data_IF_799112946190
#
_entry.id   IF_799112946190
#
_cell.length_a   1.000
_cell.length_b   1.000
_cell.length_c   1.000
_cell.angle_alpha   90.00
_cell.angle_beta   90.00
_cell.angle_gamma   90.00
#
_symmetry.space_group_name_H-M   'P 1'
#
loop_
_entity.id
_entity.type
_entity.pdbx_description
1 polymer ?
#
# COMPACT_ATOMS: atom_id res chain seq x y z
N UNK A 1 -12.22 -24.99 65.62
CA UNK A 1 -12.61 -26.30 65.13
C UNK A 1 -12.71 -26.30 63.46
N UNK A 2 -11.26 -27.16 62.62
CA UNK A 2 -11.52 -28.25 62.54
C UNK A 2 -12.46 -28.53 61.39
N UNK A 3 -11.90 -29.08 59.94
CA UNK A 3 -10.66 -29.31 59.46
C UNK A 3 -10.82 -29.81 57.95
N UNK A 4 -9.69 -30.08 57.17
CA UNK A 4 -9.72 -30.08 56.05
C UNK A 4 -10.03 -31.86 55.79
N UNK A 5 -10.68 -31.95 55.03
CA UNK A 5 -10.31 -33.57 54.43
C UNK A 5 -10.61 -33.37 52.60
N UNK A 6 -10.22 -34.27 51.54
CA UNK A 6 -10.34 -34.15 49.88
C UNK A 6 -10.99 -35.68 50.28
N UNK A 7 -11.85 -35.63 48.97
CA UNK A 7 -11.55 -37.31 48.24
C UNK A 7 -10.96 -37.16 47.05
N UNK A 8 -9.89 -37.87 46.81
CA UNK A 8 -9.78 -38.28 45.66
C UNK A 8 -9.91 -39.69 44.99
N UNK A 9 -9.98 -39.59 43.91
CA UNK A 9 -10.72 -41.30 43.14
C UNK A 9 -11.41 -40.84 41.59
N UNK A 10 -10.87 -41.19 40.78
CA UNK A 10 -10.27 -42.20 39.94
C UNK A 10 -10.18 -41.78 38.28
N UNK A 11 -9.23 -41.27 37.92
CA UNK A 11 -8.41 -41.99 36.79
C UNK A 11 -8.69 -42.38 35.48
N UNK A 12 -8.13 -41.64 34.30
CA UNK A 12 -8.21 -42.18 32.85
C UNK A 12 -9.54 -42.23 31.91
N UNK A 13 -8.88 -41.15 30.65
CA UNK A 13 -8.31 -41.36 29.50
C UNK A 13 -7.57 -40.18 29.00
N UNK A 14 -6.75 -40.75 28.72
CA UNK A 14 -5.48 -40.83 27.47
C UNK A 14 -5.83 -40.16 26.48
N UNK A 15 -4.90 -39.25 25.85
CA UNK A 15 -4.43 -38.76 24.90
C UNK A 15 -5.50 -37.67 23.95
N UNK A 16 -4.82 -36.55 24.17
CA UNK A 16 -4.48 -35.40 22.93
C UNK A 16 -3.58 -34.62 23.38
N UNK A 17 -2.07 -34.85 23.26
CA UNK A 17 -1.19 -33.69 23.19
C UNK A 17 -1.15 -33.53 21.94
N UNK A 18 -1.26 -32.52 21.48
CA UNK A 18 -0.50 -31.15 20.91
C UNK A 18 0.27 -30.48 20.16
N UNK A 19 0.22 -29.18 20.78
CA UNK A 19 0.75 -27.76 20.18
C UNK A 19 -0.45 -26.80 19.87
N UNK A 20 -0.54 -25.86 20.50
CA UNK A 20 -0.92 -24.25 20.19
C UNK A 20 -0.54 -23.56 21.12
N UNK A 21 1.47 -23.37 21.60
CA UNK A 21 1.76 -21.94 22.29
C UNK A 21 3.47 -22.64 21.93
N UNK A 22 4.21 -21.90 21.25
CA UNK A 22 5.22 -21.37 21.29
C UNK A 22 5.68 -20.36 20.13
N UNK A 23 5.89 -19.43 19.96
CA UNK A 23 6.73 -18.25 18.97
C UNK A 23 7.45 -18.91 18.26
N UNK A 24 7.67 -17.64 17.32
CA UNK A 24 8.72 -17.50 16.51
C UNK A 24 9.10 -18.45 15.54
N UNK A 25 9.09 -17.95 14.16
CA UNK A 25 10.09 -18.27 13.27
C UNK A 25 9.63 -17.47 11.96
N UNK A 26 9.93 -16.27 12.15
CA UNK A 26 9.94 -15.90 10.41
C UNK A 26 11.02 -16.76 9.47
N UNK A 27 10.82 -17.15 8.39
CA UNK A 27 11.40 -17.79 6.89
C UNK A 27 12.54 -17.11 7.12
N UNK A 28 14.27 -17.37 7.35
CA UNK A 28 15.33 -16.89 7.72
C UNK A 28 15.76 -16.81 6.13
N UNK A 29 16.10 -16.01 5.11
CA UNK A 29 16.18 -15.79 3.71
C UNK A 29 17.44 -16.77 3.51
N UNK A 30 17.46 -17.80 3.13
CA UNK A 30 18.32 -18.93 2.68
C UNK A 30 19.48 -18.05 1.99
N UNK A 31 20.32 -17.85 1.87
CA UNK A 31 21.65 -16.84 1.24
C UNK A 31 22.33 -18.00 0.61
N UNK A 32 22.24 -19.29 1.14
CA UNK A 32 23.28 -20.45 -0.04
C UNK A 32 22.58 -20.04 -1.20
N UNK A 33 21.68 -19.80 -2.09
CA UNK A 33 20.99 -20.14 -3.17
C UNK A 33 21.66 -19.26 -4.12
N UNK A 34 22.96 -19.53 -5.10
CA UNK A 34 23.80 -18.80 -5.96
C UNK A 34 22.64 -17.80 -6.79
N UNK A 35 23.05 -16.73 -7.09
CA UNK A 35 22.51 -15.85 -7.32
C UNK A 35 21.95 -15.92 -9.09
N UNK A 36 22.28 -16.71 -9.48
CA UNK A 36 21.94 -17.30 -11.27
C UNK A 36 21.16 -18.23 -11.07
N UNK A 37 20.48 -18.79 -10.02
CA UNK A 37 19.71 -20.21 -9.86
C UNK A 37 18.10 -19.58 -8.92
N UNK A 38 18.14 -17.92 -8.78
CA UNK A 38 17.22 -17.38 -8.26
C UNK A 38 16.30 -17.28 -9.74
N UNK A 39 14.65 -17.86 -9.73
CA UNK A 39 14.37 -17.25 -10.45
C UNK A 39 13.79 -16.14 -10.68
N UNK A 40 13.94 -15.64 -11.60
CA UNK A 40 13.66 -14.08 -12.44
C UNK A 40 11.96 -13.70 -11.83
N UNK A 41 11.69 -13.11 -11.23
CA UNK A 41 10.72 -12.24 -10.68
C UNK A 41 10.55 -11.56 -12.15
N UNK A 42 9.53 -12.18 -13.43
CA UNK A 42 9.68 -11.56 -14.33
C UNK A 42 8.82 -10.56 -13.87
N UNK A 43 9.46 -9.40 -14.35
CA UNK A 43 8.27 -7.98 -14.15
C UNK A 43 6.76 -8.37 -14.37
N UNK A 44 5.48 -8.23 -13.45
CA UNK A 44 4.02 -8.52 -14.24
C UNK A 44 3.95 -7.31 -14.92
N UNK A 45 4.19 -6.88 -16.00
CA UNK A 45 3.31 -6.06 -16.99
C UNK A 45 2.13 -6.11 -16.82
N UNK A 46 1.28 -5.61 -16.09
CA UNK A 46 -0.33 -5.80 -16.34
C UNK A 46 -0.81 -5.84 -17.79
N UNK A 47 -1.67 -6.81 -18.10
CA UNK A 47 -2.17 -7.38 -19.44
C UNK A 47 -2.74 -6.66 -20.58
N UNK A 48 -2.05 -5.49 -20.69
CA UNK A 48 -1.95 -5.09 -22.03
C UNK A 48 -0.51 -4.11 -21.90
N UNK A 49 0.61 -4.26 -22.69
CA UNK A 49 0.84 -4.06 -24.11
C UNK A 49 -0.36 -3.86 -24.96
N UNK A 50 -1.82 -3.22 -24.12
CA UNK A 50 -2.97 -2.36 -24.76
C UNK A 50 -3.98 -3.04 -26.07
N UNK A 51 -4.26 -3.79 -25.96
CA UNK A 51 -5.08 -4.68 -27.45
C UNK A 51 -4.48 -4.29 -28.96
N UNK A 52 -3.80 -3.57 -29.08
CA UNK A 52 -2.96 -2.85 -30.97
C UNK A 52 -3.02 -3.99 -31.47
N UNK A 53 -2.12 -4.59 -30.77
CA UNK A 53 -1.25 -5.59 -31.27
C UNK A 53 -2.09 -7.04 -31.62
N UNK A 54 -3.24 -7.65 -30.69
CA UNK A 54 -3.28 -8.90 -30.78
C UNK A 54 -4.90 -9.58 -31.52
N UNK A 55 -5.51 -8.15 -32.19
CA UNK A 55 -7.06 -8.61 -33.23
C UNK A 55 -6.41 -9.01 -34.54
N UNK A 56 -5.13 -8.87 -35.24
CA UNK A 56 -4.97 -9.52 -36.03
C UNK A 56 -4.40 -11.16 -36.89
N UNK A 57 -4.31 -11.67 -35.08
CA UNK A 57 -4.25 -13.00 -35.09
C UNK A 57 -5.12 -14.11 -34.20
N UNK A 58 -5.55 -13.64 -33.67
CA UNK A 58 -7.16 -14.27 -32.71
C UNK A 58 -8.20 -14.80 -33.55
N UNK A 59 -8.08 -16.35 -33.14
CA UNK A 59 -8.63 -17.52 -33.30
C UNK A 59 -10.49 -16.72 -33.23
N UNK A 60 -11.31 -16.82 -34.46
CA UNK A 60 -12.83 -16.75 -34.79
C UNK A 60 -13.79 -16.74 -33.37
N UNK A 61 -12.70 -18.00 -32.64
CA UNK A 61 -13.53 -18.29 -30.72
C UNK A 61 -12.89 -17.71 -30.14
N UNK A 62 -12.01 -16.32 -30.50
CA UNK A 62 -11.86 -15.20 -29.21
C UNK A 62 -12.57 -14.14 -29.47
N UNK A 63 -13.36 -14.00 -27.88
CA UNK A 63 -14.44 -13.33 -27.82
C UNK A 63 -14.30 -11.92 -28.22
N UNK A 64 -15.24 -11.09 -29.07
CA UNK A 64 -15.36 -10.35 -29.28
C UNK A 64 -15.74 -9.31 -27.68
N UNK A 65 -15.28 -8.15 -27.18
CA UNK A 65 -15.30 -7.42 -26.17
C UNK A 65 -15.83 -6.38 -26.60
N UNK A 66 -17.56 -5.25 -26.19
CA UNK A 66 -17.84 -4.33 -26.37
C UNK A 66 -18.15 -3.34 -24.64
N UNK A 67 -17.86 -2.44 -24.89
CA UNK A 67 -17.76 -1.71 -23.13
C UNK A 67 -18.54 -1.41 -22.46
N UNK A 68 -19.66 -2.44 -21.88
CA UNK A 68 -20.76 -2.76 -21.35
C UNK A 68 -20.53 -2.83 -19.75
N UNK A 69 -20.08 -1.74 -19.11
CA UNK A 69 -19.73 -1.42 -17.71
C UNK A 69 -18.68 -1.90 -16.58
N UNK A 70 -18.30 -1.42 -15.54
CA UNK A 70 -17.67 -1.73 -14.70
C UNK A 70 -17.83 -3.28 -14.51
N UNK A 71 -18.69 -4.11 -14.23
CA UNK A 71 -18.91 -5.23 -14.01
C UNK A 71 -18.12 -5.76 -14.82
N UNK A 72 -17.63 -5.56 -15.90
CA UNK A 72 -16.90 -6.43 -17.05
C UNK A 72 -15.36 -6.44 -16.19
N UNK A 73 -15.03 -5.62 -15.77
CA UNK A 73 -13.56 -5.02 -14.95
C UNK A 73 -13.74 -6.22 -13.52
N UNK A 74 -14.76 -6.44 -13.16
CA UNK A 74 -14.43 -7.40 -11.57
C UNK A 74 -14.61 -8.87 -11.91
N UNK A 75 -14.54 -9.12 -13.39
CA UNK A 75 -14.33 -10.40 -13.96
C UNK A 75 -12.96 -11.22 -13.45
N UNK A 76 -11.63 -10.18 -13.62
CA UNK A 76 -11.02 -10.16 -13.29
C UNK A 76 -9.96 -9.95 -11.94
N UNK A 77 -10.66 -8.65 -11.69
CA UNK A 77 -10.58 -7.99 -10.68
C UNK A 77 -11.51 -8.11 -9.27
N UNK A 78 -11.50 -9.39 -8.58
CA UNK A 78 -12.85 -9.09 -8.00
C UNK A 78 -12.52 -8.09 -6.65
N UNK A 79 -13.57 -7.82 -6.16
CA UNK A 79 -13.57 -7.08 -5.13
C UNK A 79 -13.88 -7.92 -4.01
N UNK A 80 -13.70 -9.31 -4.06
CA UNK A 80 -13.84 -10.45 -2.82
C UNK A 80 -11.94 -10.82 -3.08
N UNK A 81 -12.03 -10.29 -2.13
CA UNK A 81 -10.40 -10.23 -1.43
C UNK A 81 -9.81 -8.86 -0.60
N UNK A 82 -8.97 -8.67 -0.11
CA UNK A 82 -8.48 -7.69 0.68
C UNK A 82 -8.62 -6.47 0.03
N UNK A 83 -9.31 -5.16 0.63
CA UNK A 83 -9.74 -4.11 0.28
C UNK A 83 -8.36 -3.35 -0.67
N UNK A 84 -7.36 -3.50 0.31
CA UNK A 84 -6.20 -2.41 -0.37
C UNK A 84 -5.57 -3.43 -1.44
N UNK A 85 -5.99 -4.39 -1.50
CA UNK A 85 -4.78 -5.11 -3.08
C UNK A 85 -5.82 -4.66 -3.91
N UNK A 86 -7.20 -4.89 -4.34
CA UNK A 86 -7.90 -4.12 -5.35
C UNK A 86 -7.56 -3.15 -5.65
N UNK A 87 -7.81 -1.92 -4.91
CA UNK A 87 -7.62 -0.81 -4.71
C UNK A 87 -6.77 0.04 -5.29
N UNK A 88 -5.48 -1.27 -5.03
CA UNK A 88 -3.62 -0.92 -5.12
C UNK A 88 -3.70 -1.45 -6.65
N UNK A 89 -4.34 -2.75 -7.37
CA UNK A 89 -3.60 -2.65 -8.54
C UNK A 89 -4.12 -2.22 -9.49
N UNK A 90 -6.01 -1.78 -9.27
CA UNK A 90 -6.63 -0.91 -9.91
C UNK A 90 -5.82 0.31 -10.44
N UNK A 91 -5.74 1.03 -9.39
CA UNK A 91 -6.09 2.55 -9.18
C UNK A 91 -4.27 2.81 -10.04
N UNK A 92 -3.27 1.64 -9.34
CA UNK A 92 -2.02 2.09 -9.69
C UNK A 92 -1.50 1.75 -11.02
N UNK A 93 -2.81 0.64 -11.78
CA UNK A 93 -2.20 0.06 -13.17
C UNK A 93 -2.95 1.01 -13.89
N UNK A 94 -3.79 1.95 -13.60
CA UNK A 94 -4.48 2.58 -14.62
C UNK A 94 -3.98 4.30 -15.03
N UNK A 95 -3.74 4.49 -13.51
CA UNK A 95 -3.04 5.86 -13.43
C UNK A 95 -1.44 5.67 -13.26
N UNK A 96 -0.61 4.83 -13.53
CA UNK A 96 0.54 4.61 -14.00
C UNK A 96 0.85 5.15 -15.60
N UNK A 97 -0.49 4.72 -16.47
CA UNK A 97 -0.38 4.53 -17.83
C UNK A 97 -0.60 5.94 -18.17
N UNK A 98 0.17 6.40 -19.53
CA UNK A 98 -0.11 7.65 -19.89
C UNK A 98 -1.37 8.17 -21.07
N UNK A 99 -1.59 6.77 -21.51
CA UNK A 99 -2.67 6.68 -22.27
C UNK A 99 -4.25 6.37 -21.12
N UNK A 100 -4.27 5.87 -19.97
CA UNK A 100 -5.03 6.69 -19.18
C UNK A 100 -5.93 7.88 -19.16
N UNK A 101 -6.36 8.20 -20.02
CA UNK A 101 -7.36 9.95 -20.17
C UNK A 101 -8.70 9.89 -19.18
N UNK A 102 -8.67 8.64 -18.71
CA UNK A 102 -10.40 8.29 -17.56
C UNK A 102 -9.65 9.20 -16.03
N UNK A 103 -10.67 9.04 -15.49
CA UNK A 103 -10.81 9.75 -14.57
C UNK A 103 -11.41 8.47 -13.51
N UNK A 104 -11.44 9.04 -11.79
CA UNK A 104 -12.63 8.76 -10.91
C UNK A 104 -13.84 8.32 -11.28
N UNK A 105 -14.74 8.98 -12.15
CA UNK A 105 -15.67 8.79 -12.57
C UNK A 105 -16.25 7.84 -14.11
N UNK A 106 -14.81 7.29 -14.25
CA UNK A 106 -15.05 5.96 -15.36
C UNK A 106 -15.19 5.22 -14.63
N UNK A 107 -15.14 5.00 -13.40
CA UNK A 107 -15.40 3.36 -12.44
C UNK A 107 -16.36 3.45 -11.35
N UNK A 108 -16.23 5.23 -10.99
CA UNK A 108 -16.84 5.46 -9.58
C UNK A 108 -18.62 6.38 -9.92
N UNK A 109 -19.48 6.25 -9.01
CA UNK A 109 -20.52 7.33 -9.27
C UNK A 109 -20.88 8.10 -7.87
N UNK A 110 -20.97 8.81 -7.42
CA UNK A 110 -21.96 9.25 -6.47
C UNK A 110 -23.32 9.04 -6.56
N UNK A 111 -23.70 8.53 -6.02
CA UNK A 111 -25.79 8.26 -5.22
C UNK A 111 -26.75 9.04 -5.08
N UNK A 112 -28.08 9.22 -4.84
CA UNK A 112 -28.32 10.52 -4.76
C UNK A 112 -28.77 10.73 -3.29
N UNK A 113 -27.62 9.85 -2.00
CA UNK A 113 -27.04 9.77 -0.62
C UNK A 113 -25.88 10.46 -0.68
N UNK A 114 -25.18 10.84 -2.01
CA UNK A 114 -24.16 11.75 -1.62
C UNK A 114 -22.65 10.55 -0.86
N UNK A 115 -22.75 9.09 -1.18
CA UNK A 115 -22.40 7.76 -1.56
C UNK A 115 -21.28 8.02 -2.27
N UNK A 116 -19.20 8.15 -2.84
CA UNK A 116 -19.03 7.11 -3.26
C UNK A 116 -18.86 6.07 -3.51
N UNK A 117 -18.94 5.12 -4.89
CA UNK A 117 -18.88 4.17 -4.59
C UNK A 117 -18.57 3.33 -6.22
N UNK A 118 -18.28 2.26 -6.54
CA UNK A 118 -18.32 1.72 -7.77
C UNK A 118 -19.37 1.99 -8.56
N UNK A 119 -19.47 1.72 -9.78
CA UNK A 119 -20.36 1.55 -10.34
C UNK A 119 -20.95 0.04 -10.68
N UNK A 120 -22.33 0.25 -10.57
CA UNK A 120 -23.05 -1.16 -10.02
C UNK A 120 -22.24 -1.77 -9.20
N UNK A 121 -21.62 -1.60 -7.72
CA UNK A 121 -21.78 -2.16 -6.79
C UNK A 121 -22.29 -1.60 -5.35
N UNK A 122 -22.35 -2.41 -4.70
CA UNK A 122 -23.41 -1.76 -3.26
C UNK A 122 -21.95 -1.13 -2.37
N UNK A 123 -20.53 -1.91 -2.47
CA UNK A 123 -19.94 -1.18 -1.34
C UNK A 123 -19.80 0.08 -1.35
N UNK A 124 -19.99 1.25 -0.56
CA UNK A 124 -19.13 2.17 -0.38
C UNK A 124 -18.13 2.18 0.38
N UNK A 125 -17.38 3.42 -0.37
CA UNK A 125 -15.75 3.73 -0.54
C UNK A 125 -15.76 5.42 0.22
N UNK A 126 -16.77 6.18 0.10
CA UNK A 126 -16.73 7.60 0.74
C UNK A 126 -17.71 7.18 0.69
N UNK A 127 -18.55 7.84 2.28
CA UNK A 127 -19.66 8.53 2.60
C UNK A 127 -20.05 10.19 2.63
N UNK A 128 -21.13 10.39 2.27
CA UNK A 128 -21.26 12.16 2.37
C UNK A 128 -20.15 12.66 1.51
N UNK A 129 -19.54 12.72 0.28
CA UNK A 129 -18.92 13.43 -0.18
C UNK A 129 -19.74 14.15 -1.39
N UNK A 130 -18.54 14.94 -2.23
CA UNK A 130 -19.39 15.47 -3.17
C UNK A 130 -18.22 15.11 -4.84
N UNK A 131 -18.52 15.61 -6.19
CA UNK A 131 -17.63 15.71 -7.06
C UNK A 131 -16.11 16.79 -6.86
N UNK A 132 -16.68 17.93 -6.03
CA UNK A 132 -15.57 18.40 -6.03
C UNK A 132 -14.28 18.15 -5.18
N UNK A 133 -14.97 17.33 -4.36
CA UNK A 133 -14.03 16.43 -2.94
C UNK A 133 -13.47 15.57 -3.59
N UNK A 134 -13.64 14.53 -4.40
CA UNK A 134 -13.26 13.67 -5.51
C UNK A 134 -12.15 14.14 -6.30
N UNK A 135 -12.64 14.81 -7.07
CA UNK A 135 -11.47 15.64 -8.08
C UNK A 135 -10.45 15.77 -7.38
N UNK A 136 -10.28 16.57 -6.28
CA UNK A 136 -9.10 17.32 -5.70
C UNK A 136 -8.04 15.94 -5.31
N UNK A 137 -8.39 14.52 -5.39
CA UNK A 137 -7.68 13.04 -5.45
C UNK A 137 -6.94 12.91 -6.51
N UNK A 138 -7.77 13.12 -7.62
CA UNK A 138 -7.09 12.73 -9.19
C UNK A 138 -5.63 13.13 -9.31
N UNK A 139 -4.71 14.45 -9.01
CA UNK A 139 -3.50 14.36 -8.63
C UNK A 139 -2.27 13.72 -7.98
N UNK A 140 -3.11 13.69 -6.91
CA UNK A 140 -2.11 12.60 -5.79
C UNK A 140 -2.43 11.09 -6.15
N UNK A 141 -3.53 10.55 -6.80
CA UNK A 141 -3.53 9.33 -7.69
C UNK A 141 -2.62 9.21 -8.86
N UNK A 142 -2.54 10.14 -9.74
CA UNK A 142 -1.19 10.68 -11.14
C UNK A 142 0.02 10.25 -10.12
N UNK A 143 0.23 10.85 -9.36
CA UNK A 143 1.33 10.97 -8.80
C UNK A 143 1.99 9.59 -7.98
N UNK A 144 0.67 9.17 -7.06
CA UNK A 144 1.39 8.05 -6.46
C UNK A 144 1.49 6.95 -7.49
N UNK A 145 0.51 6.75 -8.80
CA UNK A 145 0.49 5.99 -9.99
C UNK A 145 1.89 6.15 -10.62
N UNK A 146 3.00 6.68 -10.65
CA UNK A 146 3.74 7.27 -11.55
C UNK A 146 4.80 8.35 -11.21
N UNK A 147 4.88 8.48 -10.21
CA UNK A 147 5.92 10.44 -10.52
C UNK A 147 7.09 9.71 -9.70
N UNK A 148 8.33 10.64 -9.56
CA UNK A 148 9.27 10.39 -9.26
C UNK A 148 9.59 11.14 -7.71
N UNK A 149 7.91 11.13 -7.17
CA UNK A 149 7.83 11.52 -5.33
C UNK A 149 7.90 10.19 -4.37
N UNK A 150 7.97 10.14 -3.34
CA UNK A 150 8.09 9.35 -2.63
C UNK A 150 6.82 8.61 -2.45
N UNK A 151 5.60 9.25 -2.48
CA UNK A 151 4.24 8.41 -2.40
C UNK A 151 4.41 7.05 -3.60
N UNK A 152 5.16 7.49 -5.30
CA UNK A 152 5.17 5.98 -5.69
C UNK A 152 6.16 5.56 -5.43
N UNK A 153 6.94 5.56 -4.76
CA UNK A 153 7.70 4.95 -4.28
C UNK A 153 7.32 3.60 -3.33
N UNK A 154 6.07 4.40 -2.26
CA UNK A 154 5.59 3.92 -1.31
C UNK A 154 4.17 3.14 -2.01
N UNK A 155 3.62 3.01 -3.30
CA UNK A 155 2.94 2.75 -4.34
C UNK A 155 3.50 1.16 -4.49
N UNK A 156 4.98 1.46 -5.02
CA UNK A 156 5.31 0.23 -5.49
C UNK A 156 5.45 -0.77 -4.53
N UNK A 157 5.48 -0.45 -2.99
CA UNK A 157 5.42 -1.09 -1.86
C UNK A 157 4.01 -1.90 -1.18
N UNK A 158 2.89 -1.27 -2.29
CA UNK A 158 1.72 -2.05 -2.07
C UNK A 158 1.40 -0.87 -0.70
N UNK A 159 1.73 0.46 -0.70
CA UNK A 159 0.81 0.87 0.13
C UNK A 159 -0.05 2.19 -0.03
N UNK A 160 -1.02 1.47 0.36
CA UNK A 160 -2.38 2.36 -0.15
C UNK A 160 -2.47 4.14 0.62
N UNK A 161 -3.30 5.04 0.19
CA UNK A 161 -3.84 6.03 1.00
C UNK A 161 -4.38 5.74 2.33
N UNK A 162 -4.99 4.79 2.63
CA UNK A 162 -5.58 4.97 3.64
C UNK A 162 -4.31 4.08 4.78
N UNK A 163 -3.69 3.29 4.47
CA UNK A 163 -2.31 2.98 5.10
C UNK A 163 -1.51 3.83 6.00
N UNK A 164 -1.37 5.27 5.08
CA UNK A 164 -1.04 6.58 5.83
C UNK A 164 -1.67 7.50 6.76
N UNK A 165 -2.68 7.32 5.88
CA UNK A 165 -3.69 8.89 6.29
C UNK A 165 -5.09 8.34 7.29
N UNK A 166 -5.34 6.96 7.25
CA UNK A 166 -6.77 6.00 7.68
C UNK A 166 -7.87 6.26 7.09
N UNK A 167 -7.80 7.48 6.36
CA UNK A 167 -8.99 7.61 5.27
C UNK A 167 -8.46 8.17 4.05
N UNK A 168 -9.33 7.88 2.98
CA UNK A 168 -9.36 8.14 1.63
C UNK A 168 -9.42 9.32 1.15
N UNK A 169 -9.91 9.93 2.44
CA UNK A 169 -10.31 11.97 2.09
C UNK A 169 -9.69 12.48 3.40
N UNK A 170 -8.25 12.38 2.99
CA UNK A 170 -7.56 13.05 4.15
C UNK A 170 -7.38 14.59 4.26
N UNK A 171 -7.71 15.42 5.35
CA UNK A 171 -8.03 16.82 5.98
C UNK A 171 -6.23 16.85 6.44
N UNK A 172 -5.96 16.31 7.36
CA UNK A 172 -4.72 16.52 7.76
C UNK A 172 -3.41 15.75 7.65
N UNK A 173 -2.38 16.16 7.87
CA UNK A 173 -0.97 15.66 7.71
C UNK A 173 -0.84 14.45 8.67
N UNK A 174 -0.21 13.62 8.44
CA UNK A 174 0.31 12.33 8.65
C UNK A 174 1.29 12.34 9.86
N UNK A 175 0.94 11.75 10.93
CA UNK A 175 1.66 12.23 12.07
C UNK A 175 3.01 10.73 11.95
N UNK A 176 4.11 11.40 12.53
CA UNK A 176 5.40 10.79 12.79
C UNK A 176 4.90 9.60 13.21
N UNK A 177 4.54 9.11 14.03
CA UNK A 177 4.46 7.39 14.67
C UNK A 177 4.25 6.98 13.45
N UNK A 178 2.78 7.36 12.25
CA UNK A 178 2.51 6.51 11.28
C UNK A 178 3.69 6.04 9.98
N UNK A 179 5.15 6.60 10.18
CA UNK A 179 6.04 6.54 9.50
C UNK A 179 6.63 5.65 10.46
N UNK A 180 6.70 5.94 11.63
CA UNK A 180 7.65 4.64 12.70
C UNK A 180 7.17 3.09 12.54
N UNK A 181 5.68 3.05 12.92
CA UNK A 181 5.25 1.65 12.12
C UNK A 181 5.82 0.82 11.01
N UNK A 182 6.37 1.29 10.21
CA UNK A 182 7.11 0.67 9.19
C UNK A 182 8.37 0.97 9.06
N UNK A 183 8.92 1.94 9.57
CA UNK A 183 10.59 2.51 9.36
C UNK A 183 11.29 2.70 10.76
N UNK A 184 10.64 1.93 11.70
CA UNK A 184 11.50 1.21 13.33
C UNK A 184 11.18 2.91 14.15
N UNK A 185 12.56 2.61 14.99
CA UNK A 185 12.63 3.75 15.99
C UNK A 185 13.31 4.83 15.32
N UNK A 186 13.39 6.05 16.13
CA UNK A 186 14.52 6.92 15.94
C UNK A 186 16.11 6.38 15.59
N UNK A 187 16.12 5.67 16.91
CA UNK A 187 17.30 5.35 17.22
C UNK A 187 17.90 4.43 15.82
N UNK A 188 17.08 3.14 15.57
CA UNK A 188 17.23 2.42 14.50
C UNK A 188 17.37 3.36 13.59
N UNK A 189 16.36 4.32 13.19
CA UNK A 189 17.31 5.06 11.61
C UNK A 189 18.66 6.17 12.00
N UNK A 190 18.70 6.13 12.97
CA UNK A 190 19.51 7.28 13.75
C UNK A 190 21.05 5.64 12.79
N UNK A 191 21.24 4.78 13.23
CA UNK A 191 22.06 3.81 13.12
C UNK A 191 22.18 3.50 11.76
N UNK A 192 20.99 3.31 11.48
CA UNK A 192 20.87 2.75 9.83
C UNK A 192 21.74 3.98 9.19
N UNK A 193 21.71 5.33 9.09
CA UNK A 193 22.19 6.30 8.09
C UNK A 193 23.42 7.17 8.78
N UNK A 194 24.34 6.24 10.02
CA UNK A 194 25.37 6.52 10.26
C UNK A 194 26.45 6.59 9.34
N UNK A 195 26.49 5.78 8.31
CA UNK A 195 27.49 7.07 6.97
C UNK A 195 27.07 8.20 6.11
N UNK A 196 25.83 8.46 6.51
CA UNK A 196 25.73 9.75 6.11
C UNK A 196 26.08 11.02 7.34
N UNK A 197 26.77 12.36 6.31
CA UNK A 197 27.66 12.99 6.96
C UNK A 197 27.17 14.63 6.35
N UNK A 198 26.31 15.32 7.05
CA UNK A 198 26.30 14.99 8.97
C UNK A 198 25.06 13.59 8.97
N UNK A 199 25.05 13.02 9.77
CA UNK A 199 23.54 12.41 9.78
C UNK A 199 22.55 12.42 10.32
N UNK A 200 21.42 12.88 9.39
CA UNK A 200 20.26 13.27 9.48
C UNK A 200 19.12 13.28 10.15
N UNK A 201 19.60 12.09 10.91
CA UNK A 201 18.57 11.32 12.26
C UNK A 201 19.60 11.41 13.44
N UNK A 202 20.51 12.20 13.44
CA UNK A 202 21.48 12.21 14.42
C UNK A 202 21.40 13.99 14.68
N UNK A 203 20.11 14.77 14.44
CA UNK A 203 20.28 16.25 14.41
C UNK A 203 20.69 16.83 15.73
N UNK A 204 21.21 18.00 16.05
CA UNK A 204 21.21 18.90 17.19
C UNK A 204 19.89 19.48 17.78
N UNK A 205 19.02 19.41 16.50
CA UNK A 205 17.40 19.48 16.87
C UNK A 205 16.68 18.05 17.39
N UNK A 206 17.01 17.46 17.90
CA UNK A 206 16.50 16.20 18.11
C UNK A 206 16.05 15.07 17.16
N UNK A 207 14.62 14.24 17.70
CA UNK A 207 13.68 13.94 16.46
C UNK A 207 13.02 15.01 16.33
N UNK A 208 13.16 14.96 14.95
CA UNK A 208 12.47 16.23 14.41
C UNK A 208 11.40 15.57 13.43
N UNK A 209 10.18 15.91 13.14
CA UNK A 209 9.17 15.32 11.93
C UNK A 209 9.80 15.17 10.64
N UNK A 210 9.43 13.58 10.53
CA UNK A 210 9.98 12.94 8.87
C UNK A 210 9.62 13.86 7.91
N UNK A 211 8.09 14.63 7.96
CA UNK A 211 7.66 15.25 7.08
C UNK A 211 8.22 16.78 6.41
N UNK A 212 9.15 17.25 7.53
CA UNK A 212 9.93 18.53 7.37
C UNK A 212 11.12 18.29 6.16
N UNK A 213 11.70 16.48 5.96
CA UNK A 213 12.14 16.71 4.84
C UNK A 213 11.98 15.35 3.95
N UNK A 214 11.29 14.69 4.28
CA UNK A 214 10.77 13.66 3.22
C UNK A 214 9.47 13.91 2.97
N UNK A 215 8.83 14.54 1.96
CA UNK A 215 8.04 15.24 1.01
C UNK A 215 7.22 14.32 0.67
N UNK A 216 5.92 13.70 0.81
CA UNK A 216 5.65 11.94 0.62
C UNK A 216 5.14 12.72 -1.54
N UNK A 217 3.85 13.86 -0.81
CA UNK A 217 3.41 13.76 -2.27
C UNK A 217 4.17 15.49 -3.37
N UNK A 218 5.39 15.38 -2.70
CA UNK A 218 6.33 16.44 -3.46
C UNK A 218 7.83 16.34 -4.00
N UNK A 219 8.28 17.22 -4.08
CA UNK A 219 10.08 17.19 -4.25
C UNK A 219 10.09 16.80 -2.64
N UNK A 220 11.07 16.08 -2.55
CA UNK A 220 12.04 15.78 -0.50
C UNK A 220 12.89 17.19 -0.61
N UNK A 221 12.62 18.04 0.58
CA UNK A 221 13.69 18.82 1.08
C UNK A 221 14.78 18.63 1.82
N UNK A 222 15.28 18.93 2.07
CA UNK A 222 16.66 18.95 3.45
C UNK A 222 17.06 19.88 4.54
N UNK A 223 16.00 19.89 5.00
CA UNK A 223 15.55 20.42 6.47
C UNK A 223 16.91 20.97 6.88
N UNK A 224 17.59 20.88 7.04
CA UNK A 224 18.70 21.37 8.00
C UNK A 224 19.45 22.63 6.45
N UNK A 225 19.59 22.20 5.48
CA UNK A 225 19.81 23.79 4.66
C UNK A 225 19.03 24.99 4.87
N UNK A 226 18.36 25.26 5.69
CA UNK A 226 17.63 26.69 6.24
C UNK A 226 18.46 26.88 6.83
N UNK A 227 19.35 26.22 7.79
CA UNK A 227 20.37 27.24 8.39
C UNK A 227 21.87 26.85 8.12
N UNK A 228 22.37 25.61 6.80
CA UNK A 228 22.92 25.29 6.68
C UNK A 228 23.68 24.74 5.55
N UNK A 229 24.83 24.45 3.99
CA UNK A 229 24.81 24.54 3.00
C UNK A 229 25.53 23.13 3.07
N UNK A 230 24.47 22.23 3.18
CA UNK A 230 24.83 20.53 2.88
C UNK A 230 25.08 20.41 1.11
N UNK A 231 25.37 19.04 0.48
CA UNK A 231 24.51 18.42 -0.45
C UNK A 231 24.81 17.35 -0.27
N UNK A 232 23.19 17.02 0.47
CA UNK A 232 22.88 15.73 0.75
C UNK A 232 21.46 15.79 -0.04
N UNK A 233 20.95 14.66 -0.41
CA UNK A 233 20.10 13.90 -1.12
C UNK A 233 18.87 13.23 -0.52
N UNK A 234 17.93 14.07 -0.29
CA UNK A 234 16.74 13.36 0.38
C UNK A 234 15.92 12.51 -0.53
N UNK A 235 15.69 11.14 0.29
CA UNK A 235 14.77 10.17 -0.96
C UNK A 235 13.13 10.79 -1.02
#
# INVERSE_FOLDING_TARGET
>A
MNRAIIPISLALFVLVVFACATGEHSPDMDRSIPISSRIPHKAHQGCPHLHAGLLGNASESHFKVLPEGVKYCLVCHSTQGPAPAFAWVIHRDHYAKEEFTGGCWSCHLIDAQGNFKLHESDKIIIEKTNKEEIDKLAPFYRSWGSSEYLDHTHAEQSVTCALCHKTTLPEERVAMEQCLKCHGSYQYLTKLTEDVSPNPHASHCGEISCTLCHQVHAESEFYCNLCHAFNIKTP
#
